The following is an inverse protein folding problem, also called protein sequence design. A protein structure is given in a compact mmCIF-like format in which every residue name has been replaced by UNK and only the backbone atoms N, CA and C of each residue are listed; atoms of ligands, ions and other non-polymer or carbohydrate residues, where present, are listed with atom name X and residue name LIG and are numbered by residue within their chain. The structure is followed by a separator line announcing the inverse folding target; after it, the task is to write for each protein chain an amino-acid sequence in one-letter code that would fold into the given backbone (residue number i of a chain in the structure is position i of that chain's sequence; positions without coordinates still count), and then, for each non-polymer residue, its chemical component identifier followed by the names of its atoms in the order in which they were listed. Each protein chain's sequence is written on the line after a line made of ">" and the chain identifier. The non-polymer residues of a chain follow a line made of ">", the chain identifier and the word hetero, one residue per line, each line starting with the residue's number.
data_IF_183592925430
#
_entry.id   IF_183592925430
#
_cell.length_a   1.000
_cell.length_b   1.000
_cell.length_c   1.000
_cell.angle_alpha   90.00
_cell.angle_beta   90.00
_cell.angle_gamma   90.00
#
_symmetry.space_group_name_H-M   'P 1'
#
loop_
_entity.id
_entity.type
_entity.pdbx_description
1 polymer ?
#
# COMPACT_ATOMS: atom_id res chain seq x y z
N UNK A 1 -8.67 1.43 18.45
CA UNK A 1 -8.19 2.82 17.22
C UNK A 1 -6.95 1.99 16.71
N UNK A 2 -7.29 1.44 15.67
CA UNK A 2 -5.85 1.34 14.92
C UNK A 2 -5.09 2.47 14.29
N UNK A 3 -4.34 3.05 15.22
CA UNK A 3 -3.44 4.38 14.73
C UNK A 3 -2.25 4.16 15.14
N UNK A 4 -1.01 4.65 14.21
CA UNK A 4 -0.06 4.65 14.67
C UNK A 4 1.23 6.09 13.91
N UNK A 5 1.95 6.24 14.66
CA UNK A 5 3.35 7.39 14.48
C UNK A 5 4.07 6.66 14.00
N UNK A 6 4.96 6.86 12.83
CA UNK A 6 6.13 6.31 12.70
C UNK A 6 7.12 7.00 12.03
N UNK A 7 8.04 6.90 12.35
CA UNK A 7 9.47 7.98 11.86
C UNK A 7 10.43 6.90 11.50
N UNK A 8 10.70 6.90 10.10
CA UNK A 8 12.06 6.22 9.60
C UNK A 8 13.13 7.40 8.90
N UNK A 9 14.44 7.39 9.24
CA UNK A 9 15.45 8.18 9.07
C UNK A 9 16.57 7.51 8.79
N UNK A 10 16.50 7.54 7.24
CA UNK A 10 18.11 7.23 7.04
C UNK A 10 19.01 8.34 6.57
N UNK A 11 20.12 8.02 5.68
CA UNK A 11 21.15 9.03 4.80
C UNK A 11 20.47 9.24 3.86
N UNK A 12 19.40 8.64 3.52
CA UNK A 12 18.74 8.95 1.56
C UNK A 12 17.49 9.56 2.02
N UNK A 13 16.73 9.56 3.02
CA UNK A 13 15.35 9.49 3.54
C UNK A 13 15.37 10.25 4.68
N UNK A 14 13.61 10.77 5.25
CA UNK A 14 12.93 11.65 6.30
C UNK A 14 11.59 11.04 6.55
N UNK A 15 11.45 10.12 6.78
CA UNK A 15 9.98 10.07 6.77
C UNK A 15 9.66 10.11 7.78
N UNK A 16 8.21 10.78 8.30
CA UNK A 16 7.19 11.15 9.44
C UNK A 16 5.96 10.65 8.84
N UNK A 17 5.02 9.51 9.50
CA UNK A 17 4.25 8.30 9.06
C UNK A 17 3.30 8.92 9.58
N UNK A 18 1.46 9.15 10.27
CA UNK A 18 0.88 9.19 10.72
C UNK A 18 -0.25 8.04 9.71
N UNK A 19 -0.75 6.65 10.35
CA UNK A 19 -1.86 5.78 9.92
C UNK A 19 -2.78 5.58 10.73
N UNK A 20 -3.87 5.65 10.09
CA UNK A 20 -4.97 5.21 11.13
C UNK A 20 -6.01 4.22 9.74
N UNK A 21 -6.07 2.62 10.66
CA UNK A 21 -6.71 2.06 9.56
C UNK A 21 -8.46 2.17 9.92
N UNK A 22 -8.89 2.50 10.41
CA UNK A 22 -10.10 2.94 11.46
C UNK A 22 -10.21 4.53 10.35
N UNK A 23 -9.80 5.05 9.71
CA UNK A 23 -9.95 6.05 8.83
C UNK A 23 -11.59 6.54 8.61
N UNK A 24 -11.24 8.15 7.92
CA UNK A 24 -12.13 7.99 6.68
C UNK A 24 -11.68 8.59 5.50
N UNK A 25 -10.69 8.14 4.96
CA UNK A 25 -10.13 8.38 4.19
C UNK A 25 -9.60 10.05 3.74
N UNK A 26 -8.71 10.27 4.72
CA UNK A 26 -8.07 12.03 4.92
C UNK A 26 -6.53 11.73 4.73
N UNK A 27 -6.18 12.46 4.31
CA UNK A 27 -4.83 12.33 3.43
C UNK A 27 -3.99 13.86 3.31
N UNK A 28 -3.07 13.66 4.14
CA UNK A 28 -1.97 14.82 3.61
C UNK A 28 -0.93 14.16 3.81
N UNK A 29 -0.51 14.36 2.38
CA UNK A 29 0.83 14.17 1.62
C UNK A 29 1.92 14.25 0.74
N UNK A 30 3.22 14.71 1.19
CA UNK A 30 4.33 15.43 0.48
C UNK A 30 5.40 14.72 0.64
N UNK A 31 6.05 13.72 -0.59
CA UNK A 31 6.82 13.11 -0.64
C UNK A 31 8.01 13.68 -1.83
N UNK A 32 8.10 15.14 -2.29
CA UNK A 32 8.54 15.61 -3.12
C UNK A 32 8.37 15.18 -4.65
N UNK A 33 7.47 13.87 -4.75
CA UNK A 33 7.05 13.55 -6.17
C UNK A 33 5.49 13.65 -6.28
N UNK A 34 5.49 14.52 -7.46
CA UNK A 34 3.82 14.65 -7.52
C UNK A 34 2.63 13.48 -7.51
N UNK A 35 3.69 13.01 -8.68
CA UNK A 35 2.79 11.34 -9.11
C UNK A 35 2.87 10.27 -8.09
N UNK A 36 4.02 10.47 -7.27
CA UNK A 36 3.66 9.45 -5.85
C UNK A 36 2.90 10.21 -4.50
N UNK A 37 2.84 11.60 -4.47
CA UNK A 37 1.90 12.02 -3.92
C UNK A 37 0.27 11.61 -4.39
N UNK A 38 0.34 12.09 -5.06
CA UNK A 38 -1.60 11.48 -6.17
C UNK A 38 -1.63 9.74 -5.84
N UNK A 39 -0.79 9.03 -6.31
CA UNK A 39 -0.93 7.71 -6.12
C UNK A 39 -1.25 7.31 -4.44
N UNK A 40 -0.81 7.41 -3.45
CA UNK A 40 -0.99 7.85 -2.01
C UNK A 40 -2.20 8.43 -1.72
N UNK A 41 -2.00 9.37 -2.07
CA UNK A 41 -3.85 10.07 -1.66
C UNK A 41 -5.03 9.46 -2.17
N UNK A 42 -4.80 8.41 -3.49
CA UNK A 42 -5.74 7.71 -4.00
C UNK A 42 -5.86 6.59 -2.86
N UNK A 43 -4.44 5.81 -2.77
CA UNK A 43 -5.11 4.44 -1.55
C UNK A 43 -5.28 4.76 -0.66
N UNK A 44 -5.81 6.04 0.28
CA UNK A 44 -5.77 6.30 1.67
C UNK A 44 -7.29 6.59 1.05
N UNK A 45 -7.49 7.45 0.40
CA UNK A 45 -8.64 8.05 0.07
C UNK A 45 -10.03 6.69 -0.24
N UNK A 46 -9.68 5.74 -1.09
CA UNK A 46 -10.05 4.36 -1.09
C UNK A 46 -10.31 3.39 -0.62
N UNK A 47 -8.97 3.54 0.35
CA UNK A 47 -9.05 2.34 1.35
C UNK A 47 -9.68 3.14 2.47
N UNK A 48 -10.12 3.53 2.62
CA UNK A 48 -10.56 4.65 3.54
C UNK A 48 -9.69 4.83 5.11
N UNK A 49 -8.36 4.74 4.46
CA UNK A 49 -7.17 5.19 5.59
C UNK A 49 -7.02 6.98 5.81
N UNK A 50 -6.86 6.97 6.84
CA UNK A 50 -6.27 8.19 7.06
C UNK A 50 -5.02 8.20 7.36
N UNK A 51 -4.51 9.16 6.25
CA UNK A 51 -3.02 9.19 5.70
C UNK A 51 -1.87 10.46 5.87
N UNK A 52 -1.23 10.68 6.77
CA UNK A 52 -0.35 11.69 7.11
C UNK A 52 0.91 11.29 6.86
N UNK A 53 2.05 11.77 5.83
CA UNK A 53 2.88 11.38 5.21
C UNK A 53 3.63 12.62 4.65
N UNK A 54 4.80 12.65 5.30
CA UNK A 54 5.70 13.38 5.02
C UNK A 54 7.33 13.33 4.34
N UNK A 55 7.66 13.20 3.73
CA UNK A 55 9.20 12.46 3.30
C UNK A 55 9.88 13.71 2.33
N UNK A 56 11.38 13.72 3.02
CA UNK A 56 12.42 14.25 2.36
C UNK A 56 13.28 13.35 1.92
N UNK A 57 13.39 12.78 0.88
CA UNK A 57 14.15 12.30 0.04
C UNK A 57 15.38 13.09 -0.42
N UNK A 58 16.61 12.22 -1.00
CA UNK A 58 17.42 12.29 -2.12
C UNK A 58 16.87 12.56 -3.94
N UNK A 59 15.93 13.13 -4.02
CA UNK A 59 14.88 13.30 -4.99
C UNK A 59 15.85 13.93 -6.72
N UNK A 60 17.02 14.45 -5.86
CA UNK A 60 17.94 15.06 -7.08
C UNK A 60 18.94 13.81 -7.52
N UNK A 61 18.72 12.34 -6.67
CA UNK A 61 19.45 11.36 -7.50
C UNK A 61 18.28 10.66 -8.51
N UNK A 62 17.19 10.42 -7.99
CA UNK A 62 16.03 10.15 -8.26
C UNK A 62 15.09 9.41 -7.56
N UNK A 63 13.86 8.74 -7.64
CA UNK A 63 12.92 8.64 -6.69
C UNK A 63 12.83 7.32 -6.61
N UNK A 64 13.53 6.23 -6.74
CA UNK A 64 13.54 5.35 -6.18
C UNK A 64 13.89 4.86 -4.67
N UNK A 65 14.86 5.35 -4.02
CA UNK A 65 15.30 5.73 -2.84
C UNK A 65 13.87 6.37 -1.79
N UNK A 66 12.92 7.17 -2.31
CA UNK A 66 11.91 7.82 -1.61
C UNK A 66 11.17 6.86 -1.42
N UNK A 67 10.72 6.47 -3.03
CA UNK A 67 9.32 5.12 -3.40
C UNK A 67 9.45 3.92 -2.45
N UNK A 68 10.65 3.38 -2.66
CA UNK A 68 11.21 2.09 -1.49
C UNK A 68 10.99 2.23 -0.06
N UNK A 69 11.44 3.59 0.85
CA UNK A 69 11.24 3.83 2.02
C UNK A 69 10.38 4.11 2.23
N UNK A 70 9.18 5.24 1.70
CA UNK A 70 8.14 4.91 1.70
C UNK A 70 7.45 3.83 2.31
N UNK A 71 7.48 2.80 0.86
CA UNK A 71 6.92 1.59 0.81
C UNK A 71 7.71 0.62 2.35
N UNK A 72 8.43 0.63 2.84
CA UNK A 72 9.03 0.66 4.04
C UNK A 72 7.93 0.97 5.21
N UNK A 73 8.63 2.28 5.12
CA UNK A 73 7.42 2.91 6.20
C UNK A 73 5.84 2.54 6.47
N UNK A 74 5.58 2.45 5.02
CA UNK A 74 3.93 2.30 5.04
C UNK A 74 3.95 0.60 5.70
N UNK A 75 4.40 -0.10 4.88
CA UNK A 75 3.70 -1.49 5.93
C UNK A 75 4.61 -1.35 7.09
N UNK A 76 5.66 -1.15 7.68
CA UNK A 76 5.81 -0.94 9.06
C UNK A 76 5.02 -0.24 9.71
N UNK A 77 4.03 0.53 9.62
CA UNK A 77 3.03 0.90 9.84
C UNK A 77 1.51 0.21 10.18
N UNK A 78 1.50 -0.56 9.01
CA UNK A 78 0.32 -1.47 8.96
C UNK A 78 0.64 -2.43 9.47
N UNK A 79 1.52 -2.73 9.77
CA UNK A 79 2.26 -4.31 10.62
C UNK A 79 1.81 -3.74 12.13
N UNK A 80 2.28 -2.65 12.50
CA UNK A 80 2.06 -2.07 13.83
C UNK A 80 0.39 -2.02 14.36
N UNK A 81 -0.23 -1.48 13.59
CA UNK A 81 -1.55 -0.95 13.60
C UNK A 81 -2.43 -2.48 13.64
N UNK A 82 -2.14 -3.31 12.78
CA UNK A 82 -2.38 -4.83 12.66
C UNK A 82 -2.73 -5.86 14.01
N UNK A 83 -1.29 -5.05 14.86
CA UNK A 83 -0.81 -5.84 16.28
C UNK A 83 -1.06 -7.49 15.98
N UNK A 84 -2.09 -8.17 16.61
CA UNK A 84 -2.17 -10.01 16.69
C UNK A 84 -3.06 -10.05 15.57
N UNK A 85 -3.33 -9.00 14.97
CA UNK A 85 -4.14 -9.57 13.47
C UNK A 85 -5.50 -10.41 13.87
N UNK A 86 -5.73 -10.16 15.44
CA UNK A 86 -7.24 -10.82 15.44
C UNK A 86 -8.27 -9.77 15.20
N UNK A 87 -9.60 -10.62 14.85
CA UNK A 87 -10.75 -10.24 14.48
C UNK A 87 -11.04 -9.94 12.87
N UNK A 88 -9.80 -9.57 12.00
CA UNK A 88 -9.38 -9.01 11.10
C UNK A 88 -9.98 -10.31 10.11
N UNK A 89 -10.76 -9.78 8.91
CA UNK A 89 -11.31 -10.65 7.51
C UNK A 89 -10.43 -11.33 7.09
N UNK A 90 -8.66 -11.15 7.22
CA UNK A 90 -7.50 -11.51 6.68
C UNK A 90 -7.05 -11.70 5.00
N UNK A 91 -7.71 -11.66 4.29
CA UNK A 91 -8.43 -11.61 2.91
C UNK A 91 -8.76 -10.21 2.48
N UNK A 92 -8.55 -9.67 1.09
CA UNK A 92 -8.84 -8.84 0.72
C UNK A 92 -8.98 -8.89 -1.04
N UNK A 93 -9.66 -8.69 -1.30
CA UNK A 93 -9.59 -8.69 -3.22
C UNK A 93 -10.01 -7.46 -3.70
N UNK A 94 -9.90 -6.94 -4.83
CA UNK A 94 -11.03 -6.53 -5.46
C UNK A 94 -10.28 -5.97 -7.10
N UNK A 95 -11.24 -5.90 -7.84
CA UNK A 95 -11.28 -5.95 -9.10
C UNK A 95 -11.33 -4.50 -9.52
N UNK A 96 -10.18 -3.53 -9.95
CA UNK A 96 -10.36 -2.37 -10.27
C UNK A 96 -10.52 -1.80 -11.67
N UNK A 97 -11.82 -0.97 -12.12
CA UNK A 97 -11.52 -0.74 -13.57
C UNK A 97 -11.30 0.85 -13.46
N UNK A 98 -10.18 1.20 -14.62
CA UNK A 98 -9.78 2.51 -14.65
C UNK A 98 -9.72 2.53 -15.93
N UNK A 99 -10.89 3.64 -16.41
CA UNK A 99 -10.91 3.48 -18.00
C UNK A 99 -10.64 1.94 -18.62
N UNK A 100 -9.39 2.32 -19.71
CA UNK A 100 -8.98 1.15 -20.16
C UNK A 100 -8.66 -0.14 -19.92
N UNK A 101 -7.74 0.44 -18.81
CA UNK A 101 -7.21 -0.14 -17.75
C UNK A 101 -8.03 -1.48 -16.55
N UNK A 102 -7.42 -2.59 -16.37
CA UNK A 102 -8.19 -3.50 -15.63
C UNK A 102 -7.40 -3.99 -14.73
N UNK A 103 -7.30 -4.05 -13.40
CA UNK A 103 -6.01 -4.54 -12.44
C UNK A 103 -7.08 -5.18 -11.16
N UNK A 104 -6.58 -6.63 -10.55
CA UNK A 104 -6.63 -7.16 -10.46
C UNK A 104 -5.68 -7.02 -8.50
N UNK A 105 -6.41 -6.80 -7.59
CA UNK A 105 -5.44 -6.78 -6.41
C UNK A 105 -5.94 -7.46 -5.19
N UNK A 106 -5.02 -8.53 -4.90
CA UNK A 106 -5.47 -9.31 -4.03
C UNK A 106 -4.51 -9.30 -2.97
N UNK A 107 -5.36 -9.51 -1.53
CA UNK A 107 -4.20 -9.57 -0.49
C UNK A 107 -4.69 -10.70 1.11
N UNK A 108 -3.26 -11.38 1.71
CA UNK A 108 -3.90 -12.13 2.43
C UNK A 108 -2.99 -12.19 3.12
N UNK A 109 -3.12 -11.50 4.94
CA UNK A 109 -3.11 -10.61 5.78
C UNK A 109 -1.89 -11.95 6.64
N UNK A 110 -1.29 -13.14 5.82
CA UNK A 110 -0.95 -14.74 6.25
C UNK A 110 0.13 -14.60 7.43
N UNK A 111 1.01 -13.05 7.73
CA UNK A 111 2.36 -13.60 7.99
C UNK A 111 3.49 -13.89 7.40
N UNK A 112 2.75 -14.24 5.70
CA UNK A 112 4.26 -14.27 4.98
C UNK A 112 4.36 -13.07 3.94
N UNK A 113 5.45 -12.79 3.86
CA UNK A 113 5.82 -11.61 2.99
C UNK A 113 6.29 -12.00 1.33
N UNK A 114 5.12 -11.79 0.81
CA UNK A 114 5.43 -12.06 -0.74
C UNK A 114 4.53 -10.81 -1.62
N UNK A 115 5.37 -10.76 -2.09
CA UNK A 115 4.82 -9.81 -3.43
C UNK A 115 4.93 -10.01 -5.07
N UNK A 116 3.60 -10.57 -5.66
CA UNK A 116 3.35 -11.02 -7.31
C UNK A 116 2.90 -9.28 -7.82
N UNK A 117 3.54 -9.59 -9.03
CA UNK A 117 3.77 -7.95 -9.61
C UNK A 117 3.56 -8.62 -11.13
N UNK A 118 2.41 -8.51 -11.40
CA UNK A 118 2.25 -8.74 -12.52
C UNK A 118 1.42 -7.75 -13.51
N UNK A 119 2.40 -7.03 -13.57
CA UNK A 119 1.79 -5.51 -13.88
C UNK A 119 2.63 -4.82 -15.50
N UNK A 120 2.36 -4.69 -16.36
CA UNK A 120 3.26 -4.47 -17.55
C UNK A 120 2.68 -2.93 -18.18
N UNK A 121 3.89 -2.16 -18.11
CA UNK A 121 3.34 -0.90 -18.84
C UNK A 121 4.33 -0.35 -19.94
N UNK A 122 3.84 0.75 -20.86
CA UNK A 122 4.40 1.11 -21.89
C UNK A 122 5.52 1.77 -21.96
N UNK A 123 5.48 2.73 -20.83
CA UNK A 123 6.29 3.41 -20.93
C UNK A 123 7.54 3.98 -19.31
N UNK A 124 8.23 3.95 -19.64
CA UNK A 124 9.41 4.09 -18.57
C UNK A 124 8.80 5.32 -17.43
N UNK A 125 8.36 6.28 -17.73
CA UNK A 125 7.90 7.30 -16.57
C UNK A 125 6.05 7.42 -16.97
N UNK A 126 6.01 8.29 -15.60
CA UNK A 126 4.27 9.34 -15.98
C UNK A 126 5.34 10.22 -14.91
N UNK A 127 4.60 11.37 -16.04
CA UNK A 127 5.91 12.73 -15.58
C UNK A 127 7.13 12.76 -15.21
N UNK A 128 7.66 12.93 -14.06
CA UNK A 128 9.26 13.05 -13.90
C UNK A 128 9.30 11.07 -12.85
N UNK A 129 7.91 10.85 -12.68
CA UNK A 129 8.39 9.27 -11.60
C UNK A 129 8.66 8.45 -12.61
N UNK A 130 9.46 7.47 -12.24
CA UNK A 130 9.83 6.22 -12.86
C UNK A 130 9.11 5.39 -13.02
N UNK A 131 8.78 4.62 -13.73
CA UNK A 131 7.22 3.33 -13.29
C UNK A 131 7.91 2.28 -12.63
N UNK A 132 9.02 2.02 -12.40
CA UNK A 132 9.47 0.50 -11.95
C UNK A 132 9.74 1.21 -10.16
N UNK A 133 9.93 2.20 -9.83
CA UNK A 133 9.71 2.85 -8.53
C UNK A 133 8.06 2.35 -8.18
N UNK A 134 7.27 2.11 -8.71
CA UNK A 134 5.63 1.21 -8.12
C UNK A 134 5.89 0.41 -7.65
N UNK A 135 6.68 -0.73 -8.69
CA UNK A 135 7.14 -2.32 -8.04
C UNK A 135 8.03 -1.74 -6.47
N UNK A 136 8.96 -0.93 -6.62
CA UNK A 136 9.62 -1.08 -5.50
C UNK A 136 9.17 -0.63 -4.34
N UNK A 137 8.09 0.57 -4.29
CA UNK A 137 7.55 0.81 -3.44
C UNK A 137 6.04 -0.43 -2.82
N UNK A 138 5.62 -1.01 -3.84
CA UNK A 138 5.03 -2.16 -2.83
C UNK A 138 5.86 -3.56 -2.75
N UNK A 139 6.96 -4.07 -3.12
CA UNK A 139 8.20 -4.56 -2.59
C UNK A 139 8.54 -4.07 -1.05
N UNK A 140 8.64 -2.86 -0.81
CA UNK A 140 9.05 -2.19 0.27
C UNK A 140 7.78 -2.66 1.18
N UNK A 141 6.43 -2.32 1.03
CA UNK A 141 5.20 -2.67 1.38
C UNK A 141 4.83 -3.84 2.15
N UNK A 142 5.25 -5.02 0.89
CA UNK A 142 4.79 -6.21 1.37
C UNK A 142 6.04 -7.06 2.08
N UNK A 143 7.29 -6.83 1.81
CA UNK A 143 8.18 -6.79 2.84
C UNK A 143 8.33 -6.49 4.55
N UNK A 144 7.23 -5.52 4.56
CA UNK A 144 7.27 -4.90 5.94
C UNK A 144 5.88 -5.15 6.95
N UNK A 145 4.63 -5.32 5.55
CA UNK A 145 3.50 -5.77 6.02
C UNK A 145 3.38 -7.22 6.10
N UNK A 146 2.56 -7.98 7.30
CA UNK A 146 2.74 -9.87 7.20
C UNK A 146 1.52 -10.02 6.04
N UNK A 147 1.89 -9.56 4.71
CA UNK A 147 0.90 -10.00 3.91
C UNK A 147 1.95 -10.69 2.71
N UNK A 148 0.85 -11.09 1.78
CA UNK A 148 0.95 -11.62 0.71
C UNK A 148 -0.07 -10.82 -0.42
N UNK A 149 1.03 -10.18 -1.34
CA UNK A 149 -0.07 -8.93 -2.06
C UNK A 149 0.34 -9.22 -3.53
N UNK A 150 -1.02 -9.34 -4.45
CA UNK A 150 -0.76 -9.58 -5.79
C UNK A 150 -1.29 -8.61 -6.33
N UNK A 151 -0.89 -8.32 -7.93
CA UNK A 151 -1.17 -7.37 -8.34
C UNK A 151 -0.94 -7.98 -9.87
N UNK A 152 -2.35 -8.29 -10.66
CA UNK A 152 -2.71 -8.99 -11.66
C UNK A 152 -3.42 -7.93 -12.58
N UNK A 153 -2.62 -7.33 -13.79
CA UNK A 153 -2.85 -6.70 -14.68
C UNK A 153 -4.27 -7.51 -16.03
N UNK A 154 -5.05 -7.33 -16.08
CA UNK A 154 -6.40 -8.21 -17.14
C UNK A 154 -6.08 -7.35 -18.50
N UNK A 155 -6.46 -5.55 -18.47
CA UNK A 155 -6.15 -4.74 -19.37
C UNK A 155 -5.38 -3.62 -19.02
N UNK A 156 -5.22 -2.56 -20.08
CA UNK A 156 -4.45 -1.31 -19.89
C UNK A 156 -3.66 -1.05 -20.69
N UNK A 157 -3.87 0.19 -21.44
CA UNK A 157 -2.54 0.60 -22.42
C UNK A 157 -1.84 1.91 -21.81
N UNK A 158 -3.06 2.59 -20.84
CA UNK A 158 -2.38 3.85 -20.50
C UNK A 158 -1.75 3.83 -18.94
N UNK A 159 -0.30 4.20 -18.94
CA UNK A 159 0.49 3.50 -17.73
C UNK A 159 0.09 4.11 -16.70
N UNK A 160 -0.60 5.68 -16.34
CA UNK A 160 -1.37 6.37 -15.64
C UNK A 160 -2.58 5.59 -14.78
N UNK A 161 -3.59 5.52 -15.92
CA UNK A 161 -4.34 4.25 -15.62
C UNK A 161 -4.13 2.87 -15.07
N UNK A 162 -2.94 2.29 -15.65
CA UNK A 162 -2.88 1.04 -14.75
C UNK A 162 -2.51 1.09 -13.37
N UNK A 163 -1.18 1.97 -13.54
CA UNK A 163 -0.48 2.41 -11.95
C UNK A 163 -1.76 2.99 -10.79
N UNK A 164 -2.35 3.73 -11.37
CA UNK A 164 -3.63 4.35 -10.70
C UNK A 164 -4.76 3.12 -10.21
N UNK A 165 -4.86 2.54 -11.04
CA UNK A 165 -5.48 1.04 -10.64
C UNK A 165 -4.73 0.32 -9.86
N UNK A 166 -3.96 0.36 -9.30
CA UNK A 166 -2.98 -0.50 -8.93
C UNK A 166 -3.19 -0.22 -7.23
N UNK A 167 -2.85 1.17 -6.84
CA UNK A 167 -2.80 2.09 -6.24
C UNK A 167 -4.23 1.87 -4.90
N UNK A 168 -5.48 2.15 -6.30
CA UNK A 168 -7.00 2.43 -5.57
C UNK A 168 -7.33 0.84 -5.18
N UNK A 169 -6.91 -0.02 -6.49
CA UNK A 169 -7.40 -1.67 -5.59
C UNK A 169 -6.55 -2.18 -4.80
N UNK A 170 -5.22 -1.46 -4.24
CA UNK A 170 -4.95 -2.10 -3.32
C UNK A 170 -5.43 -1.35 -1.89
N UNK A 171 -5.72 -0.23 -2.11
CA UNK A 171 -6.72 0.67 -0.85
C UNK A 171 -7.67 -0.28 -0.77
N UNK A 172 -8.92 -0.54 -1.77
CA UNK A 172 -9.98 -1.26 -1.77
C UNK A 172 -9.41 -2.73 -0.49
N UNK A 173 -8.54 -3.99 -1.71
CA UNK A 173 -8.39 -5.04 -1.06
C UNK A 173 -7.80 -4.99 0.38
N UNK A 174 -6.61 -3.85 0.90
CA UNK A 174 -6.11 -3.72 2.24
C UNK A 174 -7.68 -3.59 3.02
N UNK A 175 -8.76 -2.53 2.56
CA UNK A 175 -9.36 -1.86 3.64
C UNK A 175 -10.61 -3.26 3.82
N UNK A 176 -10.46 -4.10 3.10
CA UNK A 176 -11.38 -5.20 3.13
C UNK A 176 -10.53 -6.08 4.07
N UNK A 177 -8.94 -6.54 3.90
CA UNK A 177 -8.38 -7.76 4.90
C UNK A 177 -8.42 -6.93 6.42
N UNK A 178 -8.43 -5.62 6.46
CA UNK A 178 -8.56 -5.14 7.55
C UNK A 178 -9.25 -5.01 8.49
N UNK A 179 -10.42 -4.97 7.98
CA UNK A 179 -12.08 -5.13 8.48
C UNK A 179 -12.18 -6.10 9.53
N UNK A 180 -12.77 -5.37 10.75
CA UNK A 180 -12.86 -6.24 11.81
C UNK A 180 -14.45 -6.98 11.62
N UNK A 181 -14.01 -8.53 11.70
CA UNK A 181 -15.43 -9.35 12.30
C UNK A 181 -16.00 -9.36 13.41
N UNK A 182 -16.70 -8.44 13.60
CA UNK A 182 -17.49 -8.22 14.58
C UNK A 182 -17.80 -9.71 15.80
N UNK A 183 -18.78 -10.09 14.94
CA UNK A 183 -19.01 -12.22 15.49
C UNK A 183 -17.47 -12.71 15.75
N UNK A 184 -16.02 -12.53 15.37
CA UNK A 184 -15.84 -13.44 15.86
C UNK A 184 -13.89 -12.22 16.02
N UNK A 185 -14.37 -11.23 16.75
CA UNK A 185 -13.69 -10.20 16.99
C UNK A 185 -12.02 -10.47 17.91
N UNK A 186 -12.26 -12.10 18.46
CA UNK A 186 -10.90 -12.24 19.36
C UNK A 186 -10.30 -13.67 18.79
N UNK A 187 -10.88 -13.69 17.74
CA UNK A 187 -10.33 -15.74 16.81
C UNK A 187 -9.28 -14.19 15.96
N UNK A 188 -8.12 -15.49 16.08
CA UNK A 188 -7.09 -15.22 14.94
C UNK A 188 -8.00 -16.18 13.84
N UNK A 189 -8.44 -15.65 12.24
CA UNK A 189 -8.41 -16.19 11.33
C UNK A 189 -7.44 -17.60 10.58
N UNK A 190 -7.71 -17.81 11.43
CA UNK A 190 -6.12 -19.20 11.04
C UNK A 190 -6.31 -20.37 11.54
N UNK A 191 -6.50 -21.44 10.65
CA UNK A 191 -6.86 -22.87 11.54
C UNK A 191 -5.43 -23.30 12.26
N UNK A 192 -4.27 -23.09 12.05
CA UNK A 192 -2.95 -22.75 13.12
C UNK A 192 -3.36 -21.95 14.53
N UNK A 193 -4.38 -21.22 14.97
CA UNK A 193 -4.31 -20.56 15.41
C UNK A 193 -3.38 -19.05 15.90
N UNK A 194 -2.16 -19.07 14.51
CA UNK A 194 -1.38 -18.13 14.46
C UNK A 194 -1.19 -18.01 12.76
N UNK A 195 -1.01 -16.19 13.14
CA UNK A 195 -0.72 -15.91 11.46
C UNK A 195 0.92 -15.11 11.09
N UNK A 196 1.83 -16.15 10.89
CA UNK A 196 3.19 -16.37 10.62
C UNK A 196 3.83 -16.96 9.40
#
# INVERSE_FOLDING_TARGET
>A
MREVTLERNTNETQIELILNLDGAGRYEVDTGCGFLNHMLELFARHGRFDLVLTCHGDVEVDYHHTAEDIGIALGQAFARALGEMRGIQRYGSFYLPMDEALVLCAVDLSGRCTLNWDVHCKTEKVGDFDVECASEFWLGVARNVPATLHFVQFAGENTHHILEACFKGAGHALAAAVAIDAAHRDEIPSTKGLLV
#
